data_IF_240839315684
#
_entry.id   IF_240839315684
#
_cell.length_a   1.000
_cell.length_b   1.000
_cell.length_c   1.000
_cell.angle_alpha   90.00
_cell.angle_beta   90.00
_cell.angle_gamma   90.00
#
_symmetry.space_group_name_H-M   'P 1'
#
loop_
_entity.id
_entity.type
_entity.pdbx_description
1 polymer ?
#
# COMPACT_ATOMS: atom_id res chain seq x y z
N UNK A 1 -14.15 17.22 -2.62
CA UNK A 1 -13.97 16.11 -1.67
C UNK A 1 -13.43 15.31 -2.40
N UNK A 2 -14.39 14.62 -3.87
CA UNK A 2 -14.17 13.80 -4.68
C UNK A 2 -12.67 14.15 -5.62
N UNK A 3 -12.55 15.20 -5.75
CA UNK A 3 -10.95 15.17 -6.28
C UNK A 3 -9.72 15.34 -5.18
N UNK A 4 -10.15 15.69 -3.89
CA UNK A 4 -9.28 15.46 -2.93
C UNK A 4 -8.46 13.92 -2.85
N UNK A 5 -9.84 13.20 -2.94
CA UNK A 5 -9.92 11.03 -2.89
C UNK A 5 -8.81 11.05 -3.44
N UNK A 6 -9.37 11.65 -4.94
CA UNK A 6 -8.65 10.57 -6.33
C UNK A 6 -7.00 11.10 -6.11
N UNK A 7 -6.67 12.62 -5.77
CA UNK A 7 -5.11 12.98 -5.89
C UNK A 7 -4.79 11.96 -4.28
N UNK A 8 -5.21 12.20 -3.18
CA UNK A 8 -4.56 11.32 -2.24
C UNK A 8 -4.30 9.50 -2.65
N UNK A 9 -5.46 9.25 -3.17
CA UNK A 9 -5.89 7.89 -3.63
C UNK A 9 -4.19 7.46 -4.89
N UNK A 10 -4.02 8.57 -5.79
CA UNK A 10 -2.75 8.99 -7.09
C UNK A 10 -1.70 8.67 -6.36
N UNK A 11 -1.34 9.59 -5.21
CA UNK A 11 -0.23 9.59 -4.14
C UNK A 11 0.08 8.03 -3.37
N UNK A 12 -0.81 7.66 -2.80
CA UNK A 12 -0.49 6.41 -2.26
C UNK A 12 -0.33 5.05 -2.95
N UNK A 13 -1.08 5.39 -3.96
CA UNK A 13 -0.78 4.50 -5.39
C UNK A 13 0.62 4.20 -5.59
N UNK A 14 1.43 5.85 -6.06
CA UNK A 14 2.28 6.02 -6.74
C UNK A 14 3.28 5.20 -5.14
N UNK A 15 2.90 5.44 -3.58
CA UNK A 15 4.00 5.09 -2.99
C UNK A 15 3.97 4.00 -2.69
N UNK A 16 2.64 2.96 -2.80
CA UNK A 16 2.23 1.42 -3.02
C UNK A 16 3.41 0.61 -4.17
N UNK A 17 3.48 1.60 -5.23
CA UNK A 17 4.63 1.10 -6.52
C UNK A 17 5.81 0.76 -5.88
N UNK A 18 6.11 1.47 -5.36
CA UNK A 18 7.66 1.95 -4.54
C UNK A 18 7.60 0.58 -3.85
N UNK A 19 6.79 0.86 -2.89
CA UNK A 19 6.44 -0.34 -1.63
C UNK A 19 7.14 -1.91 -2.31
N UNK A 20 6.16 -2.09 -2.91
CA UNK A 20 5.93 -3.31 -3.53
C UNK A 20 7.53 -3.27 -4.13
N UNK A 21 8.42 -2.58 -4.77
CA UNK A 21 9.87 -2.45 -5.29
C UNK A 21 10.83 -2.92 -4.21
N UNK A 22 10.22 -2.07 -3.31
CA UNK A 22 11.46 -2.31 -2.07
C UNK A 22 10.85 -3.86 -1.40
N UNK A 23 9.63 -4.46 -1.31
CA UNK A 23 9.44 -5.19 -0.80
C UNK A 23 9.97 -6.68 -1.70
N UNK A 24 10.00 -6.57 -2.96
CA UNK A 24 10.29 -7.25 -3.95
C UNK A 24 11.91 -7.75 -3.98
N UNK A 25 12.85 -6.36 -3.99
CA UNK A 25 13.87 -6.29 -3.68
C UNK A 25 14.68 -6.72 -2.40
N UNK A 26 14.20 -6.28 -1.56
CA UNK A 26 14.94 -6.64 0.06
C UNK A 26 14.17 -7.96 0.51
N UNK A 27 13.22 -9.29 -0.50
CA UNK A 27 12.55 -10.14 -0.42
C UNK A 27 11.86 -10.19 0.60
N UNK A 28 10.81 -9.60 0.82
CA UNK A 28 9.60 -9.89 1.68
C UNK A 28 8.84 -11.36 1.75
N UNK A 29 8.49 -11.65 0.46
CA UNK A 29 8.42 -13.78 0.37
C UNK A 29 8.87 -14.50 1.15
N UNK A 30 10.22 -14.35 1.73
CA UNK A 30 10.97 -14.91 2.49
C UNK A 30 10.97 -14.31 3.99
N UNK A 31 10.99 -13.48 4.22
CA UNK A 31 11.21 -12.65 5.66
C UNK A 31 9.71 -12.54 6.42
N UNK A 32 8.78 -12.29 5.98
CA UNK A 32 7.28 -12.31 6.14
C UNK A 32 6.95 -13.12 7.35
N UNK A 33 6.94 -13.09 8.53
CA UNK A 33 6.05 -13.67 9.49
C UNK A 33 5.36 -14.29 9.80
N UNK A 34 3.74 -13.53 8.63
CA UNK A 34 2.73 -14.46 8.74
C UNK A 34 3.08 -15.52 7.88
N UNK A 35 3.56 -15.52 7.02
CA UNK A 35 3.12 -17.02 5.56
C UNK A 35 4.46 -16.33 5.30
N UNK A 36 5.45 -17.50 4.50
CA UNK A 36 6.55 -17.75 3.40
C UNK A 36 5.62 -18.13 2.12
N UNK A 37 6.48 -17.30 1.07
CA UNK A 37 5.64 -18.03 -0.31
C UNK A 37 6.93 -17.94 -1.22
N UNK A 38 6.73 -18.81 -2.19
CA UNK A 38 7.70 -18.57 -3.19
C UNK A 38 7.66 -17.12 -4.01
N UNK A 39 8.67 -16.43 -4.28
CA UNK A 39 9.02 -15.18 -5.11
C UNK A 39 7.87 -15.19 -6.28
N UNK A 40 7.77 -16.20 -7.06
CA UNK A 40 6.39 -16.22 -8.42
C UNK A 40 5.10 -15.99 -7.90
N UNK A 41 4.97 -16.63 -7.09
CA UNK A 41 3.37 -16.34 -5.62
C UNK A 41 3.39 -14.54 -5.65
N UNK A 42 4.01 -14.50 -4.77
CA UNK A 42 4.34 -12.87 -4.25
C UNK A 42 4.29 -12.08 -5.64
N UNK A 43 5.24 -12.10 -6.50
CA UNK A 43 5.50 -11.22 -7.74
C UNK A 43 3.65 -11.67 -8.40
N UNK A 44 3.53 -12.51 -8.48
CA UNK A 44 2.04 -12.57 -9.24
C UNK A 44 0.75 -11.74 -8.50
N UNK A 45 0.86 -11.85 -7.05
CA UNK A 45 0.09 -11.14 -6.31
C UNK A 45 0.18 -9.90 -6.38
N UNK A 46 2.12 -8.94 -6.55
CA UNK A 46 2.29 -7.65 -6.39
C UNK A 46 1.11 -7.10 -8.03
N UNK A 47 1.59 -7.89 -9.26
CA UNK A 47 1.29 -7.74 -10.20
C UNK A 47 -0.43 -7.28 -10.68
N UNK A 48 -1.12 -8.60 -10.34
CA UNK A 48 -2.57 -8.84 -9.88
C UNK A 48 -2.81 -7.54 -9.16
N UNK A 49 -2.56 -7.41 -7.88
CA UNK A 49 -2.95 -6.47 -6.79
C UNK A 49 -2.67 -4.93 -7.50
N UNK A 50 -1.72 -4.53 -8.30
CA UNK A 50 -1.05 -2.74 -9.06
C UNK A 50 -2.36 -3.61 -10.05
N UNK A 51 -2.20 -4.22 -11.24
CA UNK A 51 -3.29 -4.25 -12.16
C UNK A 51 -4.94 -3.94 -11.47
N UNK A 52 -5.23 -4.24 -10.33
CA UNK A 52 -6.65 -4.03 -9.87
C UNK A 52 -6.77 -2.58 -9.39
N UNK A 53 -5.77 -1.73 -9.23
CA UNK A 53 -5.65 -0.59 -8.55
C UNK A 53 -5.53 0.58 -9.98
N UNK A 54 -5.17 0.28 -11.01
CA UNK A 54 -4.47 0.96 -11.84
C UNK A 54 -6.13 0.51 -12.95
N UNK A 55 -6.85 -0.61 -12.71
CA UNK A 55 -7.87 -0.43 -13.29
C UNK A 55 -8.70 0.29 -12.77
N UNK A 56 -9.06 0.45 -10.98
CA UNK A 56 -9.89 1.17 -10.61
C UNK A 56 -9.58 2.82 -10.96
N UNK A 57 -8.51 3.63 -10.99
CA UNK A 57 -7.63 4.47 -11.36
C UNK A 57 -8.50 5.28 -12.88
N UNK A 58 -8.14 4.10 -13.48
CA UNK A 58 -9.03 4.22 -15.24
C UNK A 58 -9.93 4.13 -15.31
N UNK A 59 -11.07 3.88 -14.83
CA UNK A 59 -12.15 3.03 -14.67
C UNK A 59 -13.47 4.33 -13.63
N UNK A 60 -13.60 5.44 -14.44
CA UNK A 60 -14.19 6.38 -13.36
C UNK A 60 -16.05 6.01 -13.06
N UNK A 61 -16.40 5.40 -13.83
CA UNK A 61 -17.85 4.80 -13.82
C UNK A 61 -17.47 3.07 -13.23
N UNK A 62 -16.69 3.14 -12.50
CA UNK A 62 -16.68 1.54 -11.76
C UNK A 62 -17.29 1.56 -10.75
N UNK A 63 -18.34 0.66 -10.71
CA UNK A 63 -19.36 0.28 -9.34
C UNK A 63 -18.50 0.73 -8.19
N UNK A 64 -18.97 1.54 -6.89
CA UNK A 64 -18.69 1.40 -5.48
C UNK A 64 -17.00 2.47 -5.95
N UNK A 65 -16.42 2.80 -7.04
CA UNK A 65 -15.27 3.20 -6.74
C UNK A 65 -14.99 4.05 -5.51
N UNK A 66 -15.32 5.40 -5.64
CA UNK A 66 -14.85 5.94 -4.40
C UNK A 66 -15.05 5.50 -2.72
N UNK A 67 -15.61 4.24 -2.42
CA UNK A 67 -15.45 3.49 -1.45
C UNK A 67 -14.08 2.44 -1.85
N UNK A 68 -13.80 1.94 -2.71
CA UNK A 68 -12.58 0.73 -3.25
C UNK A 68 -11.87 2.58 -3.03
N UNK A 69 -11.55 3.37 -3.42
CA UNK A 69 -10.58 4.38 -2.89
C UNK A 69 -10.11 4.72 -1.74
N UNK A 70 -11.50 4.69 -0.68
CA UNK A 70 -10.86 5.31 0.39
C UNK A 70 -10.43 3.45 1.40
N UNK A 71 -10.62 2.63 0.64
CA UNK A 71 -10.58 1.24 1.35
C UNK A 71 -9.13 1.03 1.18
N UNK A 72 -8.29 1.33 -0.29
CA UNK A 72 -7.50 1.85 -0.72
C UNK A 72 -6.30 2.12 0.23
N UNK A 73 -6.51 3.48 0.30
CA UNK A 73 -5.74 4.30 1.40
C UNK A 73 -5.87 3.68 2.74
N UNK A 74 -6.98 3.67 3.42
CA UNK A 74 -6.83 2.47 4.67
C UNK A 74 -6.10 1.28 4.84
N UNK A 75 -6.25 0.36 3.63
CA UNK A 75 -5.70 -0.85 3.61
C UNK A 75 -4.03 -0.39 3.64
N UNK A 76 -3.65 0.79 3.15
CA UNK A 76 -2.03 1.19 2.56
C UNK A 76 -2.05 1.33 3.88
N UNK A 77 -2.58 2.42 4.68
CA UNK A 77 -2.32 2.82 6.25
C UNK A 77 -1.89 1.57 6.97
N UNK A 78 -3.18 0.61 7.05
CA UNK A 78 -2.80 -0.54 7.60
C UNK A 78 -1.50 -1.36 7.58
N UNK A 79 -1.05 -1.47 6.06
CA UNK A 79 0.02 -1.69 5.57
C UNK A 79 1.34 -1.22 6.24
N UNK A 80 1.64 0.48 6.24
CA UNK A 80 2.38 0.96 6.93
C UNK A 80 2.39 0.63 8.35
N UNK A 81 1.29 0.90 8.97
CA UNK A 81 1.28 0.85 10.55
C UNK A 81 1.99 -0.71 10.86
N UNK A 82 1.31 -1.90 10.37
CA UNK A 82 2.20 -3.22 10.42
C UNK A 82 3.88 -3.49 10.13
N UNK A 83 4.45 -2.89 8.79
CA UNK A 83 5.56 -2.56 8.69
C UNK A 83 6.33 -2.21 9.99
N UNK A 84 5.90 -0.87 10.14
CA UNK A 84 6.64 -0.43 11.56
C UNK A 84 6.34 -1.05 13.01
N UNK A 85 5.36 -1.71 13.31
CA UNK A 85 5.21 -2.43 14.58
C UNK A 85 6.44 -3.73 14.45
N UNK A 86 5.87 -4.15 12.98
CA UNK A 86 6.71 -5.46 12.73
C UNK A 86 8.68 -4.84 13.04
N UNK A 87 9.12 -4.32 12.19
CA UNK A 87 10.32 -3.53 12.60
C UNK A 87 10.44 -2.98 14.35
N UNK A 88 9.99 -2.51 15.02
CA UNK A 88 9.49 -2.18 15.99
C UNK A 88 9.78 -3.08 17.17
N UNK A 89 9.30 -4.28 16.68
CA UNK A 89 9.50 -5.66 17.42
C UNK A 89 11.01 -6.62 17.05
N UNK A 90 11.25 -6.47 15.91
CA UNK A 90 12.53 -7.24 15.37
C UNK A 90 13.72 -6.34 15.81
N UNK A 91 13.86 -4.91 15.76
CA UNK A 91 14.45 -4.04 15.65
C UNK A 91 15.59 -4.13 14.67
N UNK A 92 15.80 -4.76 13.31
CA UNK A 92 16.34 -4.49 12.42
C UNK A 92 15.21 -4.39 11.26
N UNK A 93 15.90 -4.16 9.59
CA UNK A 93 15.40 -3.87 8.63
C UNK A 93 14.51 -4.46 8.05
N UNK A 94 13.58 -4.29 7.99
CA UNK A 94 12.13 -4.82 7.47
C UNK A 94 11.89 -4.25 5.99
N UNK A 95 11.50 -5.28 5.03
CA UNK A 95 11.48 -5.53 3.94
C UNK A 95 10.08 -4.35 3.39
N UNK A 96 10.16 -3.04 2.56
CA UNK A 96 8.82 -1.81 2.80
C UNK A 96 8.65 -0.87 3.85
N UNK A 97 9.80 -0.84 4.53
CA UNK A 97 9.38 -0.21 6.02
C UNK A 97 9.76 1.67 5.68
N UNK A 98 10.53 1.62 4.78
CA UNK A 98 11.32 2.95 3.95
C UNK A 98 9.59 3.43 3.47
N UNK A 99 9.02 3.11 2.72
CA UNK A 99 7.71 3.31 2.00
C UNK A 99 6.47 3.32 3.53
N UNK A 100 6.90 2.51 4.67
CA UNK A 100 5.57 2.70 5.18
C UNK A 100 5.38 3.97 5.85
N UNK A 101 6.71 4.23 6.31
CA UNK A 101 6.31 5.65 6.91
C UNK A 101 5.56 6.84 5.98
N UNK A 102 5.92 6.35 4.19
CA UNK A 102 4.85 7.79 3.34
C UNK A 102 3.73 7.36 3.66
N UNK A 103 3.64 5.42 3.41
CA UNK A 103 1.73 5.47 3.60
C UNK A 103 0.69 5.68 5.15
N UNK A 104 1.74 5.91 6.18
CA UNK A 104 1.31 6.31 7.03
C UNK A 104 1.16 8.00 7.46
N UNK A 105 1.82 8.89 6.69
CA UNK A 105 2.13 9.99 7.07
C UNK A 105 0.89 10.75 5.82
N UNK A 106 1.01 9.89 4.72
CA UNK A 106 -0.01 10.27 3.35
C UNK A 106 -1.83 10.31 4.01
N UNK A 107 -1.97 9.20 4.70
CA UNK A 107 -3.40 8.69 5.12
C UNK A 107 -3.30 9.81 6.33
N UNK A 108 -2.20 10.23 6.78
CA UNK A 108 -2.79 11.62 8.13
C UNK A 108 -2.82 12.56 7.41
N UNK A 109 -2.08 13.01 7.33
CA UNK A 109 -2.27 14.17 6.05
C UNK A 109 -3.82 14.45 5.62
N UNK A 110 -3.89 13.03 4.40
CA UNK A 110 -5.86 13.01 4.26
C UNK A 110 -6.77 12.66 5.63
N UNK A 111 -6.31 12.28 6.26
CA UNK A 111 -7.36 12.37 7.42
C UNK A 111 -7.84 13.50 8.43
N UNK A 112 -6.79 14.58 8.51
CA UNK A 112 -6.95 15.50 8.75
C UNK A 112 -6.69 16.64 8.30
N UNK A 113 -7.13 16.76 6.75
CA UNK A 113 -7.44 17.83 6.26
C UNK A 113 -8.75 17.14 5.47
N UNK A 114 -9.28 16.23 5.28
CA UNK A 114 -10.42 15.52 4.85
C UNK A 114 -11.30 15.92 6.08
N UNK A 115 -11.27 15.65 7.24
CA UNK A 115 -12.37 15.85 8.22
C UNK A 115 -11.78 17.34 9.01
#
# INVERSE_FOLDING_TARGET
MVCMLEQFFLTVFLVQVFHSIEELTTGFYKRWYLMKMPFSTFLLFEIVFTLFWIFVLLTPQFPFRLDLQKFFLLLMFANGVQHLVWWGVIKRYVPGLITAFLHVIVFAIYYFDAF
#
